data_IF_910760089164
#
_entry.id   IF_910760089164
#
_cell.length_a   1.000
_cell.length_b   1.000
_cell.length_c   1.000
_cell.angle_alpha   90.00
_cell.angle_beta   90.00
_cell.angle_gamma   90.00
#
_symmetry.space_group_name_H-M   'P 1'
#
loop_
_entity.id
_entity.type
_entity.pdbx_description
1 polymer ?
#
# COMPACT_ATOMS: atom_id res chain seq x y z
N UNK A 1 -20.37 -22.97 12.12
CA UNK A 1 -21.47 -24.59 11.93
C UNK A 1 -20.89 -25.58 12.05
N UNK A 2 -20.64 -25.38 10.08
CA UNK A 2 -20.13 -26.59 9.50
C UNK A 2 -18.47 -27.14 9.60
N UNK A 3 -17.34 -25.86 10.02
CA UNK A 3 -16.48 -26.41 10.61
C UNK A 3 -16.37 -26.86 12.34
N UNK A 4 -17.30 -27.20 13.04
CA UNK A 4 -17.76 -28.14 14.24
C UNK A 4 -17.86 -26.65 15.30
N UNK A 5 -18.23 -25.27 15.30
CA UNK A 5 -17.88 -24.28 15.90
C UNK A 5 -19.38 -24.43 16.81
N UNK A 6 -19.12 -23.76 17.88
CA UNK A 6 -20.57 -24.14 18.89
C UNK A 6 -21.11 -22.70 18.90
N UNK A 7 -19.52 -21.60 19.00
CA UNK A 7 -20.31 -20.23 18.96
C UNK A 7 -19.47 -19.53 17.69
N UNK A 8 -20.04 -18.34 17.95
CA UNK A 8 -19.95 -17.66 16.38
C UNK A 8 -19.48 -15.89 17.01
N UNK A 9 -18.41 -14.95 16.76
CA UNK A 9 -18.35 -13.61 17.03
C UNK A 9 -18.61 -13.09 15.98
N UNK A 10 -19.49 -12.06 16.44
CA UNK A 10 -20.78 -11.07 16.20
C UNK A 10 -20.56 -9.58 16.09
N UNK A 11 -19.13 -8.90 15.81
CA UNK A 11 -19.30 -7.22 16.32
C UNK A 11 -19.64 -6.46 15.56
N UNK A 12 -19.50 -5.02 15.77
CA UNK A 12 -19.52 -3.80 15.38
C UNK A 12 -19.41 -4.25 13.66
N UNK A 13 -20.26 -3.70 12.67
CA UNK A 13 -19.46 -3.56 10.89
C UNK A 13 -19.46 -4.64 10.61
N UNK A 14 -20.19 -6.06 11.25
CA UNK A 14 -19.75 -7.56 11.21
C UNK A 14 -20.13 -7.36 9.34
N UNK A 15 -18.74 -8.34 8.47
CA UNK A 15 -19.12 -7.69 7.04
C UNK A 15 -19.43 -6.86 6.18
N UNK A 16 -19.64 -5.80 7.02
CA UNK A 16 -19.88 -4.37 6.53
C UNK A 16 -18.82 -3.93 5.39
N UNK A 17 -19.49 -3.18 4.62
CA UNK A 17 -18.65 -2.59 3.35
C UNK A 17 -18.51 -1.13 3.94
N UNK A 18 -17.00 -0.51 3.20
CA UNK A 18 -17.17 0.97 3.21
C UNK A 18 -18.51 1.70 3.03
N UNK A 19 -18.07 2.62 3.65
CA UNK A 19 -19.41 3.87 3.23
C UNK A 19 -19.97 4.04 1.91
N UNK A 20 -20.98 4.51 1.38
CA UNK A 20 -21.40 4.98 0.21
C UNK A 20 -20.81 6.11 -0.08
N UNK A 21 -21.12 6.27 -1.70
CA UNK A 21 -20.89 7.55 -1.68
C UNK A 21 -20.71 9.47 -1.30
N UNK A 22 -21.96 9.00 -0.36
CA UNK A 22 -21.96 10.56 0.51
C UNK A 22 -21.55 9.84 2.29
N UNK A 23 -20.45 9.01 2.36
CA UNK A 23 -19.63 8.70 4.21
C UNK A 23 -21.45 8.34 4.39
N UNK A 24 -22.20 7.64 3.53
CA UNK A 24 -23.26 7.15 4.71
C UNK A 24 -22.86 5.90 4.72
N UNK A 25 -23.00 4.85 6.12
CA UNK A 25 -22.98 3.73 6.29
C UNK A 25 -24.45 2.39 5.49
N UNK A 26 -24.20 1.34 5.10
CA UNK A 26 -24.94 0.87 4.08
C UNK A 26 -25.74 0.30 4.98
N UNK A 27 -25.30 -0.30 6.13
CA UNK A 27 -26.26 -1.22 7.71
C UNK A 27 -26.38 -0.21 8.48
N UNK A 28 -27.16 -0.31 9.24
CA UNK A 28 -26.75 0.00 10.96
C UNK A 28 -25.25 -1.05 11.20
N UNK A 29 -24.72 -0.28 12.17
CA UNK A 29 -23.68 -0.79 12.81
C UNK A 29 -23.41 -2.11 13.54
N UNK A 30 -24.74 -2.10 13.89
CA UNK A 30 -25.15 -3.65 14.96
C UNK A 30 -26.09 -3.93 14.49
N UNK A 31 -26.93 -3.57 12.88
CA UNK A 31 -27.59 -4.64 12.10
C UNK A 31 -27.38 -6.31 12.11
N UNK A 32 -26.50 -6.42 11.55
CA UNK A 32 -25.75 -8.48 11.67
C UNK A 32 -25.53 -9.00 12.98
N UNK A 33 -25.59 -8.21 14.12
CA UNK A 33 -26.34 -8.88 15.70
C UNK A 33 -27.39 -9.42 15.66
N UNK A 34 -28.15 -8.37 15.56
CA UNK A 34 -30.01 -8.45 15.61
C UNK A 34 -30.21 -9.41 14.76
N UNK A 35 -29.78 -9.72 13.73
CA UNK A 35 -30.54 -10.67 12.29
C UNK A 35 -29.36 -11.84 12.83
N UNK A 36 -28.65 -12.58 12.91
CA UNK A 36 -28.00 -13.20 13.44
C UNK A 36 -29.12 -14.13 14.99
N UNK A 37 -28.57 -13.21 15.77
CA UNK A 37 -29.62 -13.27 17.01
C UNK A 37 -31.14 -14.06 16.47
N UNK A 38 -32.12 -13.35 15.71
CA UNK A 38 -33.10 -14.00 15.50
C UNK A 38 -33.23 -15.10 14.67
N UNK A 39 -32.16 -15.37 14.26
CA UNK A 39 -31.63 -16.78 13.47
C UNK A 39 -30.67 -17.96 14.07
N UNK A 40 -30.64 -17.64 15.16
CA UNK A 40 -29.47 -18.75 16.37
C UNK A 40 -30.02 -19.77 16.31
N UNK A 41 -31.66 -20.31 16.93
CA UNK A 41 -32.03 -21.34 16.95
C UNK A 41 -31.95 -22.25 15.65
N UNK A 42 -32.46 -21.53 14.48
CA UNK A 42 -32.75 -22.09 13.20
C UNK A 42 -31.18 -22.10 12.88
N UNK A 43 -30.02 -21.62 12.47
CA UNK A 43 -28.70 -22.02 12.30
C UNK A 43 -28.30 -22.76 13.38
N UNK A 44 -28.37 -23.22 14.31
CA UNK A 44 -27.66 -23.92 15.40
C UNK A 44 -26.41 -23.56 15.73
N UNK A 45 -26.04 -22.68 15.92
CA UNK A 45 -24.96 -22.28 16.52
C UNK A 45 -25.44 -20.36 17.47
N UNK A 46 -24.60 -20.30 18.21
CA UNK A 46 -24.83 -19.61 19.61
C UNK A 46 -24.23 -18.06 18.71
N UNK A 47 -24.46 -17.17 18.69
CA UNK A 47 -23.89 -16.02 18.70
C UNK A 47 -23.02 -14.95 19.91
N UNK A 48 -21.73 -14.76 19.79
CA UNK A 48 -21.70 -14.07 20.81
C UNK A 48 -20.97 -12.59 20.33
N UNK A 49 -22.10 -11.94 20.88
CA UNK A 49 -21.56 -10.15 20.39
C UNK A 49 -20.95 -9.38 21.30
N UNK A 50 -20.48 -8.56 21.31
CA UNK A 50 -19.81 -7.71 22.08
C UNK A 50 -20.27 -5.91 21.24
N UNK A 51 -20.20 -4.99 22.64
CA UNK A 51 -20.14 -3.60 21.90
C UNK A 51 -18.99 -3.48 21.42
N UNK A 52 -18.93 -1.65 20.84
CA UNK A 52 -17.75 -1.15 20.51
C UNK A 52 -16.81 -1.09 21.58
N UNK A 53 -15.43 -1.89 20.97
CA UNK A 53 -14.22 -1.77 22.51
C UNK A 53 -13.44 -0.98 22.13
N UNK A 54 -13.18 0.08 23.40
CA UNK A 54 -12.32 1.08 23.27
C UNK A 54 -11.06 0.97 24.54
N UNK A 55 -9.75 0.94 24.07
CA UNK A 55 -8.53 1.57 24.75
C UNK A 55 -8.53 2.51 25.63
N UNK A 56 -8.39 2.34 27.31
CA UNK A 56 -8.23 3.44 27.70
C UNK A 56 -7.19 3.56 28.18
N UNK A 57 -6.60 5.05 28.48
CA UNK A 57 -5.25 5.28 28.78
C UNK A 57 -4.72 5.06 30.23
N UNK A 58 -5.61 5.31 30.86
CA UNK A 58 -5.67 5.39 32.82
C UNK A 58 -5.21 4.05 33.00
N UNK A 59 -6.28 3.22 32.35
CA UNK A 59 -6.62 2.01 33.20
C UNK A 59 -5.73 0.73 32.17
N UNK A 60 -4.81 1.16 30.70
CA UNK A 60 -4.22 0.45 30.25
C UNK A 60 -5.10 -1.08 29.95
N UNK A 61 -6.50 -1.02 29.58
CA UNK A 61 -7.12 -2.09 28.76
C UNK A 61 -8.17 -1.55 28.06
N UNK A 62 -8.63 -2.44 27.81
CA UNK A 62 -10.02 -2.51 26.81
C UNK A 62 -11.08 -2.65 27.15
N UNK A 63 -11.90 -1.97 27.10
CA UNK A 63 -13.44 -1.81 27.64
C UNK A 63 -14.22 -1.63 26.57
N UNK A 64 -15.62 -2.35 26.81
CA UNK A 64 -17.20 -1.81 26.17
C UNK A 64 -17.08 -0.45 26.62
N UNK A 65 -17.04 0.04 25.54
CA UNK A 65 -17.33 2.02 24.85
C UNK A 65 -18.51 2.65 25.91
N UNK A 66 -19.39 1.52 26.78
CA UNK A 66 -20.64 1.63 27.72
C UNK A 66 -19.99 1.67 29.47
N UNK A 67 -18.97 1.50 29.37
CA UNK A 67 -18.26 1.53 30.90
C UNK A 67 -17.22 3.06 30.64
N UNK A 68 -16.78 3.44 29.95
CA UNK A 68 -16.27 4.60 29.85
C UNK A 68 -16.85 5.78 30.40
N UNK A 69 -16.26 6.50 31.33
CA UNK A 69 -16.13 7.70 31.82
C UNK A 69 -16.01 8.81 31.83
N UNK A 70 -16.30 9.55 32.39
CA UNK A 70 -16.12 11.14 32.17
C UNK A 70 -14.37 11.28 32.35
N UNK A 71 -13.72 10.27 32.73
CA UNK A 71 -12.47 10.84 33.95
C UNK A 71 -11.25 9.75 32.72
N UNK A 72 -11.88 9.57 31.91
CA UNK A 72 -11.37 8.44 31.27
C UNK A 72 -11.14 8.71 29.50
N UNK A 73 -9.57 8.86 29.35
CA UNK A 73 -9.13 9.15 28.04
C UNK A 73 -9.20 7.61 26.75
N UNK A 74 -9.95 8.33 25.84
CA UNK A 74 -10.06 6.84 25.21
C UNK A 74 -9.31 7.35 24.00
N UNK A 75 -8.19 6.00 23.54
CA UNK A 75 -7.45 6.40 22.54
C UNK A 75 -8.02 5.06 21.94
N UNK A 76 -7.67 5.54 20.20
CA UNK A 76 -8.19 5.23 19.17
C UNK A 76 -7.19 5.30 18.13
N UNK A 77 -7.02 4.50 16.95
CA UNK A 77 -5.98 4.33 16.15
C UNK A 77 -6.95 3.31 14.90
N UNK A 78 -7.43 4.33 13.35
CA UNK A 78 -8.09 3.82 12.07
C UNK A 78 -6.90 2.85 11.70
N UNK A 79 -7.63 1.63 11.42
CA UNK A 79 -7.03 1.10 10.14
C UNK A 79 -5.81 1.75 8.76
N UNK A 80 -7.06 3.24 8.64
CA UNK A 80 -6.40 3.82 7.43
C UNK A 80 -4.84 4.62 8.34
N UNK A 81 -5.09 5.16 9.43
CA UNK A 81 -4.32 5.72 10.17
C UNK A 81 -3.17 4.99 10.70
N UNK A 82 -3.46 3.46 10.81
CA UNK A 82 -1.79 2.77 10.84
C UNK A 82 -1.53 2.45 10.08
N UNK A 83 -2.07 2.33 8.57
CA UNK A 83 -1.70 1.98 7.54
C UNK A 83 -0.34 3.27 7.24
N UNK A 84 -0.84 4.50 7.52
CA UNK A 84 -0.40 5.93 7.57
C UNK A 84 0.90 6.14 8.10
N UNK A 85 0.38 5.54 9.66
CA UNK A 85 1.98 5.47 10.48
C UNK A 85 3.09 4.46 9.90
N UNK A 86 2.74 3.23 9.69
CA UNK A 86 3.70 2.05 9.03
C UNK A 86 4.39 3.09 7.98
N UNK A 87 3.71 3.43 6.80
CA UNK A 87 4.23 4.28 5.74
C UNK A 87 5.15 5.02 5.88
N UNK A 88 5.07 6.13 7.06
CA UNK A 88 5.70 7.20 7.06
C UNK A 88 6.90 6.96 8.13
N UNK A 89 6.58 4.94 8.55
CA UNK A 89 7.74 4.97 9.73
C UNK A 89 7.22 5.22 11.17
N UNK A 90 6.39 5.90 11.37
CA UNK A 90 6.10 6.36 12.50
C UNK A 90 5.80 5.35 13.67
N UNK A 91 5.89 5.83 15.18
CA UNK A 91 6.10 4.73 15.86
C UNK A 91 4.40 3.82 16.56
N UNK A 92 4.34 3.31 16.00
CA UNK A 92 3.11 2.01 16.94
C UNK A 92 2.76 1.93 18.03
N UNK A 93 1.95 2.56 18.57
CA UNK A 93 1.88 2.46 20.23
C UNK A 93 1.42 0.89 20.50
N UNK A 94 2.50 0.05 21.50
CA UNK A 94 2.17 -1.51 21.98
C UNK A 94 1.17 -1.51 22.17
N UNK A 95 -0.56 -0.22 22.62
CA UNK A 95 -1.74 -0.78 23.08
C UNK A 95 -3.07 -0.97 22.04
N UNK A 96 -1.97 -0.45 20.64
CA UNK A 96 -2.93 -0.98 19.62
C UNK A 96 -2.64 -1.87 18.99
N UNK A 97 -1.64 -2.61 18.73
CA UNK A 97 -1.16 -3.62 18.26
C UNK A 97 0.26 -3.82 18.80
N UNK A 98 0.63 -5.72 18.77
CA UNK A 98 1.42 -6.02 19.33
C UNK A 98 2.54 -5.79 18.06
N UNK A 99 4.26 -5.45 18.55
CA UNK A 99 5.44 -5.00 17.48
C UNK A 99 5.83 -6.57 16.05
N UNK A 100 5.22 -7.90 16.98
CA UNK A 100 5.00 -8.94 15.93
C UNK A 100 4.16 -8.64 15.20
N UNK A 101 2.84 -8.15 14.53
CA UNK A 101 2.00 -7.97 13.67
C UNK A 101 2.19 -6.19 13.32
N UNK A 102 2.89 -5.81 13.94
CA UNK A 102 3.49 -4.76 13.09
C UNK A 102 4.74 -5.08 11.81
N UNK A 103 5.48 -5.92 11.88
CA UNK A 103 6.59 -6.79 11.24
C UNK A 103 6.21 -7.39 10.07
N UNK A 104 4.53 -8.05 10.69
CA UNK A 104 4.20 -8.36 9.48
C UNK A 104 3.43 -7.27 8.47
N UNK A 105 2.71 -6.60 9.23
CA UNK A 105 2.10 -5.64 8.05
C UNK A 105 3.07 -4.50 7.53
N UNK A 106 4.33 -4.40 8.04
CA UNK A 106 5.73 -3.58 7.20
C UNK A 106 5.75 -4.15 6.13
N UNK A 107 6.04 -5.53 5.65
CA UNK A 107 6.18 -6.64 4.22
C UNK A 107 5.09 -5.70 3.51
N UNK A 108 3.88 -5.68 3.65
CA UNK A 108 2.72 -5.00 2.81
C UNK A 108 2.63 -3.65 2.53
N UNK A 109 3.14 -2.55 3.67
CA UNK A 109 2.62 -1.55 3.95
C UNK A 109 4.19 -0.60 3.96
N UNK A 110 5.48 -1.50 3.36
CA UNK A 110 7.12 -1.42 3.18
C UNK A 110 6.91 0.56 3.63
N UNK A 111 7.87 1.09 4.66
CA UNK A 111 7.93 2.34 4.79
C UNK A 111 8.53 3.36 3.71
N UNK A 112 8.44 4.77 3.22
CA UNK A 112 8.57 5.46 1.95
C UNK A 112 9.29 5.07 1.68
N UNK A 113 10.77 5.49 2.49
CA UNK A 113 12.23 5.63 2.75
C UNK A 113 12.65 4.16 2.41
N UNK A 114 12.04 2.77 2.27
CA UNK A 114 12.44 1.39 2.19
C UNK A 114 11.55 1.46 0.34
N UNK A 115 10.66 1.89 0.39
CA UNK A 115 10.04 1.58 -0.57
C UNK A 115 10.47 1.75 -2.33
N UNK A 116 10.59 0.77 -3.04
CA UNK A 116 10.79 1.42 -4.27
C UNK A 116 10.26 2.18 -5.12
N UNK A 117 10.87 2.96 -6.44
CA UNK A 117 10.19 3.64 -7.08
C UNK A 117 10.93 3.90 -8.21
N UNK A 118 9.93 4.51 -9.48
CA UNK A 118 10.61 4.91 -10.95
C UNK A 118 10.85 6.55 -10.98
N UNK A 119 11.98 7.01 -11.72
CA UNK A 119 11.98 8.20 -12.02
C UNK A 119 12.11 7.75 -13.54
N UNK A 120 11.35 8.82 -14.24
CA UNK A 120 11.01 8.59 -15.85
C UNK A 120 11.56 10.17 -16.19
N UNK A 121 12.51 10.08 -16.41
CA UNK A 121 13.03 11.23 -17.68
C UNK A 121 12.82 11.27 -19.12
N UNK A 122 11.93 12.15 -19.40
CA UNK A 122 11.53 12.31 -20.98
C UNK A 122 11.66 13.32 -21.52
N UNK A 123 11.97 13.68 -22.64
CA UNK A 123 12.72 14.98 -23.62
C UNK A 123 13.43 14.55 -24.54
N UNK A 124 13.72 15.55 -25.42
CA UNK A 124 14.52 15.48 -26.69
C UNK A 124 15.38 14.80 -26.51
N UNK A 125 15.72 14.11 -27.60
CA UNK A 125 17.30 13.95 -27.88
C UNK A 125 18.56 14.64 -27.77
N UNK A 126 19.63 14.19 -26.97
CA UNK A 126 20.75 14.90 -26.72
C UNK A 126 20.01 16.31 -25.43
N UNK A 127 18.89 15.96 -25.17
CA UNK A 127 18.36 17.29 -24.12
C UNK A 127 19.33 16.70 -22.43
N UNK A 128 20.14 15.90 -22.21
CA UNK A 128 21.37 15.70 -21.20
C UNK A 128 20.41 14.63 -19.96
N UNK A 129 19.72 13.59 -20.88
CA UNK A 129 18.45 12.80 -19.98
C UNK A 129 19.60 11.66 -19.15
N UNK A 130 20.15 11.11 -20.38
CA UNK A 130 21.26 10.05 -19.74
C UNK A 130 22.47 10.67 -18.82
N UNK A 131 23.07 11.82 -18.54
CA UNK A 131 23.33 12.51 -17.98
C UNK A 131 23.03 13.07 -16.89
N UNK A 132 22.00 12.79 -16.57
CA UNK A 132 20.92 13.32 -15.07
C UNK A 132 20.97 12.05 -15.10
N UNK A 133 20.36 10.97 -16.00
CA UNK A 133 20.22 9.65 -15.19
C UNK A 133 21.64 9.11 -14.38
N UNK A 134 22.81 8.95 -15.07
CA UNK A 134 23.87 8.58 -14.66
C UNK A 134 23.96 9.78 -13.20
N UNK A 135 23.96 10.73 -12.69
CA UNK A 135 24.36 11.77 -11.87
C UNK A 135 23.24 10.88 -10.33
N UNK A 136 21.84 10.88 -11.20
CA UNK A 136 21.02 10.62 -10.20
C UNK A 136 21.42 9.46 -9.78
N UNK A 137 21.40 8.21 -10.34
CA UNK A 137 21.93 6.71 -10.18
C UNK A 137 23.33 7.13 -8.92
N UNK A 138 24.29 7.69 -9.19
CA UNK A 138 25.47 7.52 -8.52
C UNK A 138 24.67 8.53 -6.84
N UNK A 139 24.39 9.77 -7.26
CA UNK A 139 23.84 9.85 -5.68
C UNK A 139 22.64 9.47 -5.10
N UNK A 140 21.58 8.66 -5.42
CA UNK A 140 20.70 7.70 -4.97
C UNK A 140 21.48 6.63 -4.08
N UNK A 141 22.60 5.90 -4.97
CA UNK A 141 23.67 5.28 -4.17
C UNK A 141 24.57 5.31 -3.32
N UNK A 142 24.61 6.64 -3.41
CA UNK A 142 25.54 7.42 -2.20
C UNK A 142 24.55 7.24 -1.17
N UNK A 143 23.68 8.52 -1.31
CA UNK A 143 22.46 8.42 0.09
C UNK A 143 22.06 7.10 0.43
N UNK A 144 21.72 6.46 -0.23
CA UNK A 144 21.20 4.60 -0.07
C UNK A 144 22.15 4.21 1.16
N UNK A 145 23.90 3.92 0.63
CA UNK A 145 24.48 3.78 1.29
C UNK A 145 24.74 4.20 2.37
N UNK A 146 25.08 5.89 2.68
CA UNK A 146 25.08 6.48 3.70
C UNK A 146 24.34 6.52 5.21
N UNK A 147 22.87 6.08 4.78
CA UNK A 147 21.93 5.92 5.49
C UNK A 147 21.72 4.40 5.86
N UNK A 148 22.54 3.27 5.71
CA UNK A 148 22.31 1.79 5.81
C UNK A 148 21.77 1.58 4.77
N UNK A 149 20.86 2.17 3.61
CA UNK A 149 19.70 1.20 3.28
C UNK A 149 20.20 -0.09 2.34
N UNK A 150 19.56 -0.74 1.78
CA UNK A 150 19.41 -1.81 0.81
C UNK A 150 19.32 -1.55 -0.42
N UNK A 151 18.72 -0.29 -1.10
CA UNK A 151 18.35 -0.11 -2.37
C UNK A 151 19.29 -0.13 -3.30
N UNK A 152 18.77 -1.05 -4.57
CA UNK A 152 19.48 -1.11 -5.49
C UNK A 152 19.14 -0.09 -6.74
N UNK A 153 19.91 0.13 -7.33
CA UNK A 153 19.87 1.83 -8.97
C UNK A 153 19.53 0.38 -9.91
N UNK A 154 18.60 0.62 -10.57
CA UNK A 154 18.85 0.11 -12.26
C UNK A 154 18.38 1.25 -12.97
N UNK A 155 19.49 1.45 -13.51
CA UNK A 155 19.39 2.57 -15.10
C UNK A 155 19.15 2.05 -16.08
N UNK A 156 17.34 2.17 -16.76
CA UNK A 156 17.26 1.60 -18.13
C UNK A 156 16.97 2.88 -19.00
N UNK A 157 18.50 3.00 -19.36
CA UNK A 157 18.81 4.13 -20.58
C UNK A 157 18.60 3.40 -21.98
N UNK A 158 17.65 4.41 -22.74
CA UNK A 158 17.22 4.29 -24.16
C UNK A 158 18.10 3.44 -24.80
N UNK A 159 19.23 3.49 -24.80
CA UNK A 159 20.33 2.42 -25.69
C UNK A 159 20.59 1.62 -24.95
N UNK A 160 20.90 1.21 -23.76
CA UNK A 160 20.77 0.15 -23.30
C UNK A 160 19.24 -1.16 -23.50
N UNK A 161 18.51 -0.07 -23.27
CA UNK A 161 17.25 -0.96 -23.66
C UNK A 161 16.98 -1.01 -25.03
N UNK A 162 17.33 -0.41 -26.10
CA UNK A 162 17.45 -0.83 -27.33
C UNK A 162 18.02 -1.91 -27.90
N UNK A 163 19.37 -1.98 -27.16
CA UNK A 163 20.09 -3.18 -27.51
C UNK A 163 19.52 -4.78 -26.74
N UNK A 164 18.62 -4.43 -25.99
CA UNK A 164 18.44 -5.67 -24.80
C UNK A 164 16.61 -5.68 -25.16
N UNK A 165 16.19 -4.72 -24.20
CA UNK A 165 14.72 -4.88 -24.17
C UNK A 165 13.68 -5.27 -25.48
N UNK A 166 14.17 -4.18 -26.59
CA UNK A 166 13.47 -3.23 -27.77
C UNK A 166 13.71 -4.13 -28.88
N UNK A 167 14.65 -5.24 -29.12
CA UNK A 167 15.36 -6.37 -30.21
C UNK A 167 13.95 -6.35 -31.02
N UNK A 168 14.16 -5.99 -32.35
CA UNK A 168 13.26 -5.93 -33.29
C UNK A 168 11.87 -5.16 -33.10
N UNK A 169 11.98 -4.09 -32.54
CA UNK A 169 11.33 -2.92 -32.11
C UNK A 169 11.59 -1.85 -33.57
N UNK A 170 11.10 -1.42 -34.55
CA UNK A 170 10.99 -0.33 -35.70
C UNK A 170 11.02 1.32 -34.65
N UNK A 171 11.15 1.88 -35.64
CA UNK A 171 10.86 3.69 -35.01
C UNK A 171 9.18 4.22 -35.68
N UNK A 172 8.38 3.22 -35.75
CA UNK A 172 7.13 3.95 -35.95
C UNK A 172 6.69 4.42 -34.89
N UNK A 173 5.80 4.90 -34.65
CA UNK A 173 5.11 5.47 -33.23
C UNK A 173 4.77 4.71 -32.18
N UNK A 174 4.29 3.39 -32.94
CA UNK A 174 3.57 2.20 -32.07
C UNK A 174 4.82 1.61 -31.28
N UNK A 175 5.81 1.63 -32.21
CA UNK A 175 6.67 0.57 -31.94
C UNK A 175 7.63 1.47 -30.76
N UNK A 176 8.00 3.06 -30.65
CA UNK A 176 8.18 3.98 -29.60
C UNK A 176 7.03 3.89 -28.52
N UNK A 177 5.64 3.74 -28.54
CA UNK A 177 4.61 3.83 -27.34
C UNK A 177 5.03 1.83 -26.43
N UNK A 178 5.40 1.18 -27.40
CA UNK A 178 5.73 -0.08 -26.83
C UNK A 178 7.36 -0.27 -26.09
N UNK A 179 8.08 0.38 -26.81
CA UNK A 179 9.04 0.69 -25.87
C UNK A 179 9.01 1.46 -24.82
N UNK A 180 8.45 2.23 -24.85
CA UNK A 180 8.04 2.84 -23.52
C UNK A 180 7.47 2.05 -22.37
N UNK A 181 6.25 1.38 -22.59
CA UNK A 181 5.08 0.38 -22.05
C UNK A 181 6.33 -0.76 -21.41
N UNK A 182 7.17 -1.69 -22.04
CA UNK A 182 7.68 -2.72 -22.02
C UNK A 182 9.11 -2.09 -20.85
N UNK A 183 9.59 -0.80 -21.19
CA UNK A 183 10.45 -0.18 -19.73
C UNK A 183 9.98 0.06 -18.22
N UNK A 184 8.69 0.60 -18.91
CA UNK A 184 7.67 0.93 -18.02
C UNK A 184 6.80 -0.43 -16.63
N UNK A 185 7.02 -1.67 -17.67
CA UNK A 185 6.83 -3.22 -17.12
C UNK A 185 7.72 -3.49 -16.48
N UNK A 186 9.05 -3.40 -16.62
CA UNK A 186 10.54 -3.36 -16.33
C UNK A 186 10.18 -2.63 -14.83
N UNK A 187 10.72 -1.60 -15.15
CA UNK A 187 10.25 -0.56 -13.99
C UNK A 187 9.65 -0.70 -13.08
N UNK A 188 8.65 -1.45 -13.11
CA UNK A 188 7.51 -1.45 -12.16
C UNK A 188 7.71 -2.90 -11.41
N UNK A 189 8.17 -3.84 -12.05
CA UNK A 189 9.09 -4.74 -11.20
C UNK A 189 10.21 -4.46 -10.09
N UNK A 190 11.18 -3.58 -10.82
CA UNK A 190 11.99 -3.81 -10.12
C UNK A 190 11.76 -2.35 -8.67
N UNK A 191 10.13 -1.44 -8.93
CA UNK A 191 10.53 -0.96 -7.64
C UNK A 191 9.48 -1.95 -6.82
N UNK A 192 8.28 -2.89 -7.42
CA UNK A 192 8.14 -3.95 -6.35
C UNK A 192 8.59 -4.41 -5.34
N UNK A 193 9.67 -4.69 -6.23
CA UNK A 193 10.80 -5.25 -5.33
C UNK A 193 11.89 -4.48 -4.37
N UNK A 194 11.56 -3.37 -3.79
CA UNK A 194 12.22 -2.28 -3.26
C UNK A 194 13.24 -1.46 -4.15
N UNK A 195 13.45 -2.04 -5.37
CA UNK A 195 14.51 -1.20 -6.37
C UNK A 195 14.28 0.06 -6.78
N UNK A 196 15.20 1.01 -7.10
CA UNK A 196 14.51 1.92 -8.03
C UNK A 196 15.03 1.89 -9.50
N UNK A 197 14.15 2.46 -9.86
CA UNK A 197 14.48 2.35 -11.57
C UNK A 197 14.37 3.51 -12.11
N UNK A 198 15.87 4.09 -12.94
CA UNK A 198 15.93 5.29 -13.30
C UNK A 198 15.45 5.31 -15.06
N UNK A 199 14.92 5.39 -15.78
CA UNK A 199 14.27 6.13 -17.49
C UNK A 199 14.71 6.97 -17.62
N UNK A 200 15.74 6.77 -18.50
CA UNK A 200 16.10 7.55 -19.35
C UNK A 200 15.88 7.54 -20.93
N UNK A 201 14.36 8.11 -21.00
CA UNK A 201 13.70 7.71 -22.56
C UNK A 201 13.10 8.78 -23.05
N UNK A 202 13.22 8.57 -24.75
CA UNK A 202 12.22 9.38 -25.34
C UNK A 202 10.79 8.93 -25.17
N UNK A 203 9.70 9.90 -24.71
CA UNK A 203 8.39 9.55 -24.30
C UNK A 203 7.37 10.46 -24.52
N UNK A 204 7.12 10.70 -25.82
CA UNK A 204 6.74 12.36 -26.29
C UNK A 204 4.81 11.88 -25.82
N UNK A 205 4.79 10.99 -26.16
CA UNK A 205 3.33 10.29 -25.74
C UNK A 205 2.58 10.99 -24.17
N UNK A 206 1.96 11.78 -24.10
CA UNK A 206 1.30 11.90 -22.48
C UNK A 206 0.46 10.51 -22.11
N UNK A 207 -0.31 9.98 -23.38
CA UNK A 207 -1.05 8.72 -22.57
C UNK A 207 -0.13 7.69 -22.19
N UNK A 208 0.19 7.03 -23.02
CA UNK A 208 1.48 6.20 -22.35
C UNK A 208 2.46 6.39 -21.54
N UNK A 209 3.17 7.63 -21.24
CA UNK A 209 3.26 8.06 -19.69
C UNK A 209 2.33 8.13 -18.08
N UNK A 210 1.58 7.94 -18.62
CA UNK A 210 -0.12 7.68 -17.92
C UNK A 210 -0.14 6.34 -17.47
N UNK A 211 -0.21 5.48 -18.81
CA UNK A 211 -0.15 4.35 -18.64
C UNK A 211 1.40 3.66 -17.56
N UNK A 212 2.47 3.78 -17.79
CA UNK A 212 2.95 3.96 -17.09
C UNK A 212 3.43 4.19 -15.93
N UNK A 213 2.42 5.20 -15.60
CA UNK A 213 2.59 5.62 -14.17
C UNK A 213 1.81 4.85 -13.35
N UNK A 214 0.52 4.41 -13.84
CA UNK A 214 -0.08 4.01 -13.34
C UNK A 214 -0.16 2.46 -13.07
N UNK A 215 0.77 1.94 -13.67
CA UNK A 215 1.38 0.67 -13.72
C UNK A 215 2.37 0.39 -12.58
N UNK A 216 3.08 1.38 -12.38
CA UNK A 216 4.43 1.72 -10.77
C UNK A 216 3.22 1.70 -9.96
N UNK A 217 2.44 3.14 -9.89
CA UNK A 217 1.40 2.95 -8.89
C UNK A 217 1.39 1.74 -7.91
N UNK A 218 0.74 0.80 -9.05
CA UNK A 218 -0.02 -0.32 -8.64
C UNK A 218 0.58 -1.17 -7.76
N UNK A 219 2.06 -1.11 -8.57
CA UNK A 219 2.69 -2.26 -8.09
C UNK A 219 3.94 -2.68 -7.37
N UNK A 220 4.34 -0.35 -6.84
CA UNK A 220 4.64 -0.48 -5.81
C UNK A 220 4.26 0.35 -4.38
N UNK A 221 4.28 -0.67 -3.24
CA UNK A 221 2.85 -0.59 -2.64
C UNK A 221 3.13 1.12 -1.78
#
# INVERSE_FOLDING_TARGET
>A
KNYGATHFIVGRDHAGVKNGNNNEPFYDPFEAQTLVQKHEEEIGIEAVTFEEMVYVAERQLYVPKSEVTEEDTVLNISGSKLRDMIRNGEEIPSWFTPLDVVKVLEKDYTPRDKQGFTVLLTGLSGSGKSTIANALQNKLTEITFENGGERRVSNLDGDIVRQTLSKGLGFSEEDRRENVRRVGWVASEVAKHGGVAICALIAPNAEVRREVREMVEERSG
#
